data_IF_725749278182
#
_entry.id   IF_725749278182
#
_cell.length_a   1.000
_cell.length_b   1.000
_cell.length_c   1.000
_cell.angle_alpha   90.00
_cell.angle_beta   90.00
_cell.angle_gamma   90.00
#
_symmetry.space_group_name_H-M   'P 1'
#
loop_
_entity.id
_entity.type
_entity.pdbx_description
1 polymer ?
#
# COMPACT_ATOMS: atom_id res chain seq x y z
N UNK A 1 45.92 60.74 -17.46
CA UNK A 1 45.22 59.95 -18.23
C UNK A 1 45.54 58.50 -17.52
N UNK A 2 44.70 58.19 -16.75
CA UNK A 2 45.32 56.29 -15.86
C UNK A 2 45.34 55.11 -16.95
N UNK A 3 46.30 54.71 -17.02
CA UNK A 3 46.78 53.29 -17.41
C UNK A 3 46.21 52.29 -16.81
N UNK A 4 44.75 51.96 -16.58
CA UNK A 4 44.92 50.56 -15.88
C UNK A 4 45.31 49.46 -16.55
N UNK A 5 45.78 48.58 -15.40
CA UNK A 5 46.75 47.44 -15.78
C UNK A 5 46.26 46.12 -16.29
N UNK A 6 46.34 46.08 -17.82
CA UNK A 6 45.60 45.13 -18.51
C UNK A 6 45.38 43.83 -17.62
N UNK A 7 46.54 43.19 -16.76
CA UNK A 7 46.27 41.93 -15.94
C UNK A 7 45.03 42.50 -15.84
N UNK A 8 44.52 43.28 -14.95
CA UNK A 8 43.02 43.10 -14.04
C UNK A 8 41.83 42.92 -14.95
N UNK A 9 42.34 43.31 -16.38
CA UNK A 9 41.16 43.39 -17.38
C UNK A 9 40.75 41.95 -17.86
N UNK A 10 42.04 41.58 -17.58
CA UNK A 10 42.21 39.88 -18.25
C UNK A 10 41.76 38.78 -17.13
N UNK A 11 42.01 39.23 -16.28
CA UNK A 11 41.56 38.33 -14.76
C UNK A 11 39.96 38.57 -14.49
N UNK A 12 39.08 39.69 -14.88
CA UNK A 12 37.76 39.74 -14.79
C UNK A 12 37.18 39.13 -15.70
N UNK A 13 38.09 39.41 -17.08
CA UNK A 13 37.07 38.68 -18.20
C UNK A 13 37.25 36.95 -18.07
N UNK A 14 38.18 36.57 -17.58
CA UNK A 14 38.01 34.98 -17.06
C UNK A 14 37.51 34.48 -16.15
N UNK A 15 36.92 35.37 -15.24
CA UNK A 15 36.21 35.02 -14.06
C UNK A 15 34.58 35.16 -14.37
N UNK A 16 34.52 36.15 -15.44
CA UNK A 16 33.11 36.17 -16.36
C UNK A 16 32.79 35.08 -17.20
N UNK A 17 33.68 34.79 -17.89
CA UNK A 17 33.89 33.74 -18.76
C UNK A 17 33.56 32.38 -17.75
N UNK A 18 34.49 31.77 -16.82
CA UNK A 18 33.79 30.92 -16.44
C UNK A 18 32.59 30.27 -15.02
N UNK A 19 32.36 31.79 -14.76
CA UNK A 19 30.92 31.96 -14.00
C UNK A 19 29.80 31.81 -15.36
N UNK A 20 30.10 32.57 -16.37
CA UNK A 20 28.94 32.13 -17.33
C UNK A 20 28.76 30.56 -17.87
N UNK A 21 30.07 29.54 -17.59
CA UNK A 21 30.27 28.57 -18.24
C UNK A 21 29.29 27.39 -17.02
N UNK A 22 29.88 28.06 -15.90
CA UNK A 22 29.11 27.39 -14.74
C UNK A 22 27.55 27.67 -14.49
N UNK A 23 27.45 28.64 -14.61
CA UNK A 23 26.08 29.13 -14.72
C UNK A 23 24.80 28.16 -16.05
N UNK A 24 25.60 27.85 -17.15
CA UNK A 24 24.92 27.28 -18.45
C UNK A 24 25.10 25.54 -17.88
N UNK A 25 25.97 25.39 -17.26
CA UNK A 25 25.78 23.30 -16.43
C UNK A 25 25.06 23.62 -15.57
N UNK A 26 24.75 24.15 -14.73
CA UNK A 26 23.95 24.40 -13.83
C UNK A 26 22.52 24.78 -14.32
N UNK A 27 22.08 25.51 -15.14
CA UNK A 27 21.04 25.63 -15.91
C UNK A 27 20.07 24.11 -16.73
N UNK A 28 21.49 23.58 -17.56
CA UNK A 28 21.34 22.32 -17.85
C UNK A 28 20.70 21.03 -17.16
N UNK A 29 21.76 21.10 -15.86
CA UNK A 29 21.31 20.11 -15.37
C UNK A 29 20.11 20.32 -14.31
N UNK A 30 19.73 21.57 -14.22
CA UNK A 30 18.25 22.07 -13.49
C UNK A 30 17.11 21.80 -14.60
N UNK A 31 17.57 21.82 -16.01
CA UNK A 31 16.42 21.65 -16.82
C UNK A 31 16.12 20.21 -17.19
N UNK A 32 16.88 18.69 -16.88
CA UNK A 32 16.32 17.49 -17.75
C UNK A 32 14.92 16.90 -17.42
N UNK A 33 13.77 17.56 -17.04
CA UNK A 33 12.49 17.13 -15.96
C UNK A 33 11.42 17.24 -17.21
N UNK A 34 11.41 18.56 -17.89
CA UNK A 34 10.51 19.69 -18.35
C UNK A 34 10.28 18.76 -20.00
N UNK A 35 10.97 17.56 -20.22
CA UNK A 35 10.59 16.72 -21.01
C UNK A 35 9.51 15.93 -21.01
N UNK A 36 8.33 15.96 -20.02
CA UNK A 36 7.18 15.29 -20.06
C UNK A 36 6.92 14.34 -21.02
N UNK A 37 7.14 13.39 -21.29
CA UNK A 37 6.51 12.65 -22.88
C UNK A 37 5.62 12.82 -22.48
N UNK A 38 4.92 13.39 -23.90
CA UNK A 38 3.71 13.55 -24.21
C UNK A 38 2.69 12.47 -24.43
N UNK A 39 2.08 12.41 -23.36
CA UNK A 39 1.20 11.10 -23.44
C UNK A 39 0.43 11.47 -24.11
N UNK A 40 0.06 10.15 -24.76
CA UNK A 40 -1.56 10.58 -25.98
C UNK A 40 -2.39 10.45 -25.06
N UNK A 41 -3.17 11.60 -25.63
CA UNK A 41 -4.53 11.42 -24.79
C UNK A 41 -5.37 10.72 -24.45
N UNK A 42 -5.72 10.45 -23.36
CA UNK A 42 -6.70 9.86 -23.08
C UNK A 42 -7.71 9.01 -24.01
N UNK A 43 -7.87 8.32 -24.42
CA UNK A 43 -9.78 7.86 -25.07
C UNK A 43 -10.57 8.12 -24.97
N UNK A 44 -11.43 9.22 -25.36
CA UNK A 44 -13.07 8.84 -25.40
C UNK A 44 -13.62 8.24 -25.06
N UNK A 45 -14.18 8.71 -23.42
CA UNK A 45 -15.24 7.78 -22.83
C UNK A 45 -15.99 7.04 -23.95
N UNK A 46 -16.64 5.81 -23.47
CA UNK A 46 -17.21 4.81 -24.13
C UNK A 46 -18.70 6.04 -24.26
N UNK A 47 -19.26 5.93 -25.47
CA UNK A 47 -20.33 6.95 -26.14
C UNK A 47 -21.52 6.58 -25.99
N UNK A 48 -21.43 4.78 -25.54
CA UNK A 48 -22.99 4.16 -24.83
C UNK A 48 -22.74 4.04 -23.54
N UNK A 49 -23.73 5.01 -22.72
CA UNK A 49 -23.52 4.62 -21.39
C UNK A 49 -24.09 2.75 -21.19
N UNK A 50 -24.25 2.08 -20.59
CA UNK A 50 -24.41 0.62 -20.65
C UNK A 50 -26.37 0.98 -20.77
N UNK A 51 -26.87 0.33 -21.65
CA UNK A 51 -28.38 0.78 -21.62
C UNK A 51 -28.96 -0.54 -20.62
N UNK A 52 -28.81 -0.46 -19.18
CA UNK A 52 -29.74 -1.13 -18.26
C UNK A 52 -31.00 -1.29 -19.17
N UNK A 53 -31.23 -2.49 -19.71
CA UNK A 53 -32.18 -3.37 -20.06
C UNK A 53 -32.99 -3.49 -18.89
N UNK A 54 -33.64 -1.93 -18.23
CA UNK A 54 -34.59 -2.83 -16.85
C UNK A 54 -36.02 -3.84 -17.91
N UNK A 55 -36.61 -4.99 -17.33
CA UNK A 55 -37.47 -6.06 -17.97
C UNK A 55 -38.57 -5.15 -17.27
N UNK A 56 -39.13 -3.89 -18.27
CA UNK A 56 -40.54 -3.74 -17.99
C UNK A 56 -41.48 -4.52 -18.14
N UNK A 57 -41.03 -6.03 -17.77
CA UNK A 57 -41.94 -7.28 -17.75
C UNK A 57 -43.03 -7.48 -16.58
N UNK A 58 -41.96 -7.13 -15.42
CA UNK A 58 -42.28 -7.31 -14.09
C UNK A 58 -43.47 -6.65 -13.56
N UNK A 59 -44.47 -5.65 -14.21
CA UNK A 59 -45.23 -5.17 -13.52
C UNK A 59 -46.74 -5.20 -13.81
N UNK A 60 -47.04 -6.76 -14.58
CA UNK A 60 -48.35 -7.19 -14.59
C UNK A 60 -48.41 -8.70 -14.17
N UNK A 61 -48.32 -8.39 -12.77
CA UNK A 61 -48.27 -9.65 -12.24
C UNK A 61 -49.62 -9.32 -11.24
N UNK A 62 -51.03 -9.40 -11.96
CA UNK A 62 -52.60 -9.45 -11.10
C UNK A 62 -52.47 -9.84 -10.03
N UNK A 63 -52.41 -9.26 -8.81
CA UNK A 63 -52.83 -9.95 -7.70
C UNK A 63 -54.18 -10.30 -7.60
N UNK A 64 -54.81 -11.64 -8.09
CA UNK A 64 -55.81 -12.70 -7.14
C UNK A 64 -56.00 -12.39 -6.15
N UNK A 65 -56.79 -11.15 -5.53
CA UNK A 65 -57.30 -11.17 -3.81
C UNK A 65 -58.49 -12.82 -3.94
N UNK A 66 -57.71 -13.12 -2.88
CA UNK A 66 -58.60 -14.76 -1.85
C UNK A 66 -58.30 -14.36 -0.72
N UNK A 67 -58.59 -14.08 0.04
CA UNK A 67 -58.53 -14.05 1.56
C UNK A 67 -59.15 -15.96 1.93
N UNK A 68 -58.42 -16.39 2.92
CA UNK A 68 -59.26 -16.23 4.52
C UNK A 68 -58.28 -16.12 5.44
N UNK A 69 -59.55 -15.25 6.19
CA UNK A 69 -59.40 -14.75 7.78
C UNK A 69 -59.28 -16.20 8.56
N UNK A 70 -58.39 -16.38 9.04
CA UNK A 70 -58.30 -17.18 10.22
C UNK A 70 -57.23 -16.63 11.74
N UNK A 71 -57.83 -16.17 13.14
CA UNK A 71 -58.26 -15.78 14.20
C UNK A 71 -56.99 -16.35 15.11
N UNK A 72 -56.68 -16.00 16.41
CA UNK A 72 -56.02 -16.21 17.33
C UNK A 72 -54.34 -15.78 17.36
N UNK A 73 -53.42 -15.56 18.42
CA UNK A 73 -53.83 -14.95 19.82
C UNK A 73 -52.60 -14.19 20.05
N UNK A 74 -52.50 -13.48 20.61
CA UNK A 74 -51.31 -12.78 20.78
C UNK A 74 -50.51 -12.94 22.33
N UNK A 75 -49.27 -13.94 22.19
CA UNK A 75 -48.36 -13.48 23.69
C UNK A 75 -47.55 -12.87 23.22
N UNK A 76 -47.29 -11.52 24.43
CA UNK A 76 -46.32 -10.78 24.53
C UNK A 76 -45.21 -11.59 24.76
N UNK A 77 -43.99 -11.20 24.62
CA UNK A 77 -43.08 -10.71 25.95
C UNK A 77 -42.15 -9.85 25.10
N UNK A 78 -42.07 -9.28 25.90
CA UNK A 78 -40.83 -7.49 26.12
C UNK A 78 -39.87 -8.07 26.69
N UNK A 79 -38.72 -8.29 26.48
CA UNK A 79 -37.65 -7.65 26.94
C UNK A 79 -36.06 -7.57 26.50
N UNK A 80 -36.11 -6.28 26.35
CA UNK A 80 -34.45 -5.57 27.07
C UNK A 80 -33.47 -5.96 26.59
N UNK A 81 -32.52 -5.50 25.91
CA UNK A 81 -31.77 -4.56 25.89
C UNK A 81 -30.60 -4.67 27.33
N UNK A 82 -29.54 -5.13 27.26
CA UNK A 82 -28.62 -5.18 28.29
C UNK A 82 -27.28 -5.66 28.09
N UNK A 83 -26.22 -5.45 27.20
CA UNK A 83 -24.63 -5.66 27.33
C UNK A 83 -24.78 -4.92 28.66
N UNK A 84 -23.28 -5.64 29.62
CA UNK A 84 -22.21 -6.32 29.39
C UNK A 84 -21.78 -7.55 29.73
N UNK A 85 -20.66 -8.13 29.75
CA UNK A 85 -19.27 -8.24 30.88
C UNK A 85 -18.77 -9.59 30.22
N UNK A 86 -17.66 -8.92 29.49
CA UNK A 86 -16.00 -9.47 30.10
C UNK A 86 -16.26 -10.53 30.71
N UNK A 87 -15.61 -11.98 30.48
CA UNK A 87 -14.96 -12.22 31.66
C UNK A 87 -14.35 -13.66 30.91
N UNK A 88 -13.04 -13.88 30.91
CA UNK A 88 -11.73 -14.46 30.59
C UNK A 88 -12.27 -15.45 31.83
N UNK A 89 -12.10 -17.03 31.47
CA UNK A 89 -11.29 -18.25 31.93
C UNK A 89 -11.01 -19.57 30.96
N UNK A 90 -10.32 -19.48 30.91
CA UNK A 90 -9.70 -20.70 30.32
C UNK A 90 -8.69 -21.65 31.57
N UNK A 91 -9.21 -22.13 32.38
CA UNK A 91 -8.52 -22.99 32.73
C UNK A 91 -9.32 -24.02 33.37
N UNK A 92 -8.52 -25.35 32.91
CA UNK A 92 -8.82 -26.81 33.39
C UNK A 92 -8.15 -27.10 32.35
N UNK A 93 -7.41 -28.42 32.39
CA UNK A 93 -6.90 -29.30 32.82
C UNK A 93 -7.84 -30.51 33.21
N UNK A 94 -7.24 -31.80 32.62
CA UNK A 94 -7.46 -33.02 33.14
C UNK A 94 -7.35 -33.67 31.99
N UNK A 95 -6.53 -35.01 31.54
CA UNK A 95 -5.70 -36.06 32.58
C UNK A 95 -4.73 -37.14 32.29
N UNK A 96 -3.92 -37.22 32.79
CA UNK A 96 -3.17 -38.72 32.30
C UNK A 96 -2.36 -39.23 31.40
N UNK A 97 -1.07 -38.89 31.85
CA UNK A 97 0.13 -40.00 31.99
C UNK A 97 -0.37 -41.53 31.29
N UNK A 98 0.71 -42.27 30.96
CA UNK A 98 1.58 -42.68 31.52
C UNK A 98 3.15 -42.59 31.22
N UNK A 99 4.23 -42.42 31.72
CA UNK A 99 5.51 -42.87 32.14
C UNK A 99 5.60 -44.45 31.23
N UNK A 100 6.74 -44.09 30.30
CA UNK A 100 7.79 -44.81 29.70
C UNK A 100 8.91 -44.36 29.78
N UNK A 101 10.16 -43.97 30.71
CA UNK A 101 11.49 -44.27 30.52
C UNK A 101 11.55 -44.74 29.21
N UNK A 102 12.75 -44.29 28.53
CA UNK A 102 14.18 -44.87 27.95
C UNK A 102 15.18 -43.15 27.45
N UNK A 103 16.65 -43.04 28.11
CA UNK A 103 17.27 -41.91 27.82
C UNK A 103 17.82 -41.54 26.49
N UNK A 104 18.30 -40.67 25.81
CA UNK A 104 19.43 -39.97 25.27
C UNK A 104 19.47 -40.49 23.97
N UNK A 105 18.88 -39.53 22.94
CA UNK A 105 19.37 -38.76 22.28
C UNK A 105 18.83 -37.76 21.87
N UNK A 106 19.22 -36.86 21.54
CA UNK A 106 18.44 -35.26 21.52
C UNK A 106 17.86 -35.76 19.97
N UNK A 107 16.87 -35.45 19.77
CA UNK A 107 15.94 -34.61 18.62
C UNK A 107 15.32 -33.47 19.33
N UNK A 108 15.85 -32.30 19.05
CA UNK A 108 15.30 -31.24 19.32
C UNK A 108 14.20 -30.78 17.88
N UNK A 109 12.88 -30.97 18.32
CA UNK A 109 12.26 -30.63 17.73
C UNK A 109 11.54 -29.37 18.51
N UNK A 110 12.24 -28.21 18.27
CA UNK A 110 12.05 -27.11 18.66
C UNK A 110 10.99 -26.58 17.87
N UNK A 111 9.70 -26.71 18.54
CA UNK A 111 8.20 -25.83 18.16
C UNK A 111 8.57 -24.28 18.84
N UNK A 112 9.21 -23.73 17.38
CA UNK A 112 9.45 -22.61 17.39
C UNK A 112 8.00 -22.03 16.53
N UNK A 113 6.84 -21.32 17.07
CA UNK A 113 6.26 -20.95 16.58
C UNK A 113 6.56 -19.28 16.36
N UNK A 114 7.07 -19.10 14.93
CA UNK A 114 8.02 -17.76 14.98
C UNK A 114 7.05 -16.49 15.42
N UNK A 115 8.09 -16.12 16.47
CA UNK A 115 7.68 -14.64 16.74
C UNK A 115 7.58 -14.34 15.63
N UNK A 116 6.62 -13.06 15.56
CA UNK A 116 6.52 -11.86 14.65
C UNK A 116 7.41 -10.83 14.64
N UNK A 117 8.88 -10.86 15.24
CA UNK A 117 9.87 -10.40 15.06
C UNK A 117 10.17 -9.31 13.26
N UNK A 118 8.62 -8.22 13.38
CA UNK A 118 8.35 -7.66 11.72
C UNK A 118 8.99 -7.25 11.24
N UNK A 119 10.18 -6.23 11.98
CA UNK A 119 11.02 -5.03 11.47
C UNK A 119 12.63 -5.37 10.51
N UNK A 120 12.99 -6.68 10.27
CA UNK A 120 14.07 -6.65 9.51
C UNK A 120 14.20 -6.49 8.53
N UNK A 121 13.12 -7.02 7.59
CA UNK A 121 12.59 -7.26 6.09
C UNK A 121 12.72 -6.03 5.60
N UNK A 122 13.91 -5.14 5.35
CA UNK A 122 14.25 -3.97 4.50
C UNK A 122 13.34 -3.94 3.08
N UNK A 123 13.20 -5.11 2.15
CA UNK A 123 13.33 -5.73 1.24
C UNK A 123 10.95 -5.68 0.81
N UNK A 124 10.72 -6.44 1.93
CA UNK A 124 9.08 -6.56 1.99
C UNK A 124 8.52 -5.63 2.28
N UNK A 125 7.54 -5.16 1.19
CA UNK A 125 6.10 -4.51 1.60
C UNK A 125 4.60 -4.87 1.37
N UNK A 126 3.97 -4.04 1.23
CA UNK A 126 2.75 -4.57 1.54
C UNK A 126 1.97 -4.60 -0.24
N UNK A 127 1.94 -6.30 -0.93
CA UNK A 127 1.30 -5.74 -2.30
C UNK A 127 -0.27 -5.65 -1.87
N UNK A 128 -0.81 -4.58 -2.84
CA UNK A 128 -2.03 -4.46 -2.97
C UNK A 128 -3.35 -5.36 -3.59
N UNK A 129 -2.32 -5.71 -5.16
CA UNK A 129 -2.56 -7.12 -5.37
C UNK A 129 -2.65 -8.89 -4.73
N UNK A 130 -1.59 -8.84 -3.56
CA UNK A 130 -1.73 -9.82 -2.99
C UNK A 130 -2.45 -9.74 -1.89
N UNK A 131 -2.61 -8.51 -1.17
CA UNK A 131 -3.11 -8.24 -0.40
C UNK A 131 -2.35 -9.10 0.91
N UNK A 132 -1.07 -8.78 1.27
CA UNK A 132 -0.07 -9.46 1.95
C UNK A 132 1.22 -9.04 2.09
N UNK A 133 1.99 -9.01 2.84
CA UNK A 133 3.41 -8.28 2.90
C UNK A 133 4.30 -8.98 1.73
N UNK A 134 4.81 -8.62 0.85
CA UNK A 134 5.65 -9.91 0.10
C UNK A 134 7.24 -9.32 -0.33
N UNK A 135 8.05 -9.93 -0.58
CA UNK A 135 9.27 -9.84 -1.17
C UNK A 135 9.06 -8.65 -2.54
N UNK A 136 10.07 -7.62 -2.51
CA UNK A 136 10.31 -7.19 -3.87
C UNK A 136 11.03 -7.69 -4.78
N UNK A 137 11.32 -7.51 -5.78
CA UNK A 137 12.10 -7.64 -7.11
C UNK A 137 12.66 -6.05 -7.32
N UNK A 138 13.86 -6.28 -8.00
CA UNK A 138 14.04 -4.88 -7.81
C UNK A 138 14.18 -3.70 -7.64
N UNK A 139 14.45 -4.07 -6.53
CA UNK A 139 13.75 -2.78 -5.04
C UNK A 139 14.86 -1.58 -5.68
N UNK A 140 14.99 -0.73 -5.18
CA UNK A 140 15.63 0.59 -5.50
C UNK A 140 14.75 1.83 -5.08
N UNK A 141 15.95 2.40 -3.94
CA UNK A 141 15.26 3.94 -3.45
C UNK A 141 15.12 4.87 -4.15
N UNK A 142 14.45 6.07 -4.12
CA UNK A 142 14.01 6.97 -4.98
C UNK A 142 13.45 7.84 -3.80
N UNK A 143 14.14 9.47 -4.45
CA UNK A 143 13.24 10.18 -3.56
C UNK A 143 11.58 10.74 -4.51
N UNK A 144 10.69 10.93 -3.72
CA UNK A 144 8.81 11.20 -4.22
C UNK A 144 9.40 12.70 -4.39
N UNK A 145 8.63 13.25 -5.41
CA UNK A 145 8.33 14.58 -5.72
C UNK A 145 7.90 15.60 -4.10
N UNK A 146 7.60 15.06 -3.20
CA UNK A 146 7.92 15.80 -1.97
C UNK A 146 9.03 15.95 -0.85
N UNK A 147 9.99 15.10 -1.81
CA UNK A 147 11.45 14.94 -1.29
C UNK A 147 11.27 13.70 -0.21
N UNK A 148 10.37 13.09 0.28
CA UNK A 148 10.26 11.59 0.98
C UNK A 148 10.77 10.21 0.25
N UNK A 149 11.98 9.49 1.05
CA UNK A 149 12.95 8.44 0.83
C UNK A 149 11.62 7.52 0.72
N UNK A 150 11.56 6.50 -0.41
CA UNK A 150 10.84 5.37 -0.95
C UNK A 150 11.62 4.69 -1.32
N UNK A 151 11.22 2.96 -1.50
CA UNK A 151 11.45 1.81 -1.61
C UNK A 151 10.33 1.37 -3.43
N UNK A 152 10.65 1.10 -4.37
CA UNK A 152 10.22 1.14 -5.45
C UNK A 152 10.95 -0.49 -5.84
N UNK A 153 9.78 -0.91 -6.48
CA UNK A 153 10.27 -2.57 -6.79
C UNK A 153 8.44 -3.31 -7.43
N UNK A 154 8.97 -4.54 -7.71
CA UNK A 154 8.01 -5.62 -8.42
C UNK A 154 7.48 -6.71 -7.57
N UNK A 155 6.13 -7.08 -7.19
CA UNK A 155 5.89 -8.37 -6.53
C UNK A 155 6.57 -9.26 -7.12
N UNK A 156 7.12 -10.42 -6.41
CA UNK A 156 7.61 -11.52 -6.93
C UNK A 156 6.51 -12.59 -7.26
N UNK A 157 5.24 -12.48 -6.47
CA UNK A 157 4.32 -13.28 -6.83
C UNK A 157 3.31 -12.93 -7.86
N UNK A 158 3.04 -11.74 -8.01
CA UNK A 158 2.05 -11.38 -9.10
C UNK A 158 2.80 -10.04 -9.95
N UNK A 159 3.81 -9.72 -9.52
CA UNK A 159 4.32 -8.53 -10.81
C UNK A 159 3.99 -7.22 -10.56
N UNK A 160 3.12 -6.92 -9.61
CA UNK A 160 2.55 -5.54 -9.38
C UNK A 160 3.81 -4.66 -8.98
N UNK A 161 3.89 -3.06 -9.65
CA UNK A 161 4.58 -2.53 -8.95
C UNK A 161 4.48 -2.26 -7.67
N UNK A 162 5.12 -2.31 -6.79
CA UNK A 162 4.87 -2.13 -4.89
C UNK A 162 6.05 -0.81 -4.99
N UNK A 163 5.23 -0.25 -3.85
CA UNK A 163 5.77 1.25 -3.29
C UNK A 163 6.07 0.99 -1.67
N UNK A 164 6.63 1.47 -0.85
CA UNK A 164 6.99 1.55 0.37
C UNK A 164 7.98 3.05 0.56
N UNK A 165 6.92 3.49 1.94
CA UNK A 165 7.82 4.48 2.04
C UNK A 165 8.95 4.28 3.17
N UNK A 166 10.16 4.72 2.72
CA UNK A 166 11.58 4.79 3.62
C UNK A 166 11.02 5.71 5.29
N UNK A 167 11.81 5.34 6.50
CA UNK A 167 11.98 6.45 7.36
C UNK A 167 13.16 7.01 6.72
N UNK A 168 13.11 8.41 7.78
CA UNK A 168 14.29 9.58 7.77
C UNK A 168 15.42 8.59 8.60
N UNK A 169 16.51 9.12 7.97
CA UNK A 169 17.76 8.78 8.10
C UNK A 169 18.37 9.85 8.95
N UNK A 170 17.72 9.37 10.50
CA UNK A 170 18.62 11.03 11.57
C UNK A 170 19.90 10.48 11.66
#
# INVERSE_FOLDING_TARGET
MGNQPKSKRKLWVSLLLGLAAVVVIVRRKLHPIDSAPILPPPPPPPSDPPRIVLPTDILTTEVATSAPELEAEPEAVVVEDEAPLLELEVGGSGTAAPETEQPAAEVVVEDEAPADDDDDDELRSYCVSCRAKQPMIDAHEELTENGRRALRGTCEVCGAGMFRFLPNKD
#
